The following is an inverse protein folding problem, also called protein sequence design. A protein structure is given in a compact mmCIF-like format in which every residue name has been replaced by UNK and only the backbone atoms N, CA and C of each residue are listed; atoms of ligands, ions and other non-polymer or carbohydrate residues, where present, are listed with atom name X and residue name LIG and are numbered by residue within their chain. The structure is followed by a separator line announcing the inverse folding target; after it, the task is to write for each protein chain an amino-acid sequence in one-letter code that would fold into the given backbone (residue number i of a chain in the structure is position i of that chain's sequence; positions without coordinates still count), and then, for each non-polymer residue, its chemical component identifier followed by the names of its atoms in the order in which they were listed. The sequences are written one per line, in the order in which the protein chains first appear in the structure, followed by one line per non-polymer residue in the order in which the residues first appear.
data_IF_372107634822
#
_entry.id   IF_372107634822
#
_cell.length_a   1.000
_cell.length_b   1.000
_cell.length_c   1.000
_cell.angle_alpha   90.00
_cell.angle_beta   90.00
_cell.angle_gamma   90.00
#
_symmetry.space_group_name_H-M   'P 1'
#
loop_
_entity.id
_entity.type
_entity.pdbx_description
1 polymer ?
#
# COMPACT_ATOMS: atom_id res chain seq x y z
N UNK A 1 7.83 -25.11 2.81
CA UNK A 1 9.57 -24.75 2.55
C UNK A 1 8.85 -23.79 1.11
N UNK A 2 9.83 -22.61 1.30
CA UNK A 2 9.93 -21.32 1.47
C UNK A 2 10.63 -21.79 -0.32
N UNK A 3 10.01 -21.44 -1.68
CA UNK A 3 11.24 -21.95 -2.96
C UNK A 3 12.05 -20.88 -2.95
N UNK A 4 13.75 -21.31 -3.00
CA UNK A 4 14.91 -20.54 -2.78
C UNK A 4 14.57 -19.68 -4.23
N UNK A 5 15.01 -18.69 -4.31
CA UNK A 5 14.93 -17.25 -5.41
C UNK A 5 16.59 -18.10 -5.65
N UNK A 6 16.40 -18.82 -7.29
CA UNK A 6 17.18 -18.94 -7.73
C UNK A 6 17.10 -17.39 -8.13
N UNK A 7 18.31 -16.14 -8.64
CA UNK A 7 18.43 -15.17 -8.43
C UNK A 7 17.82 -14.47 -10.22
N UNK A 8 17.25 -15.42 -11.19
CA UNK A 8 16.61 -15.04 -12.05
C UNK A 8 15.26 -14.31 -11.33
N UNK A 9 14.90 -12.69 -11.91
CA UNK A 9 14.12 -11.77 -11.87
C UNK A 9 12.69 -13.26 -12.75
N UNK A 10 11.61 -13.35 -11.33
CA UNK A 10 10.80 -14.03 -11.91
C UNK A 10 9.39 -13.86 -11.30
N UNK A 11 8.29 -14.21 -11.55
CA UNK A 11 6.77 -13.94 -10.97
C UNK A 11 6.89 -15.13 -9.94
N UNK A 12 7.08 -14.72 -8.76
CA UNK A 12 6.57 -16.08 -7.83
C UNK A 12 5.66 -15.95 -6.92
N UNK A 13 4.81 -17.22 -6.67
CA UNK A 13 3.66 -17.21 -5.78
C UNK A 13 3.79 -17.40 -4.22
N UNK A 14 3.62 -15.98 -3.48
CA UNK A 14 3.80 -16.40 -2.17
C UNK A 14 2.12 -16.34 -1.36
N UNK A 15 2.25 -16.22 -0.13
CA UNK A 15 1.53 -16.05 0.64
C UNK A 15 0.59 -14.72 0.36
N UNK A 16 1.47 -14.03 0.20
CA UNK A 16 1.11 -12.71 -0.24
C UNK A 16 0.14 -12.43 -1.92
N UNK A 17 0.56 -13.63 -2.59
CA UNK A 17 0.11 -13.52 -4.05
C UNK A 17 1.35 -13.62 -5.16
N UNK A 18 0.72 -13.08 -6.07
CA UNK A 18 2.19 -12.75 -7.34
C UNK A 18 2.87 -12.02 -6.97
N UNK A 19 4.18 -12.35 -6.40
CA UNK A 19 5.51 -11.52 -5.81
C UNK A 19 6.27 -11.48 -7.15
N UNK A 20 7.06 -10.15 -7.49
CA UNK A 20 8.00 -9.68 -8.00
C UNK A 20 9.57 -10.40 -7.02
N UNK A 21 10.16 -11.24 -7.71
CA UNK A 21 11.29 -12.56 -7.06
C UNK A 21 12.40 -11.12 -6.57
N UNK A 22 12.96 -11.80 -5.83
CA UNK A 22 13.75 -10.30 -4.71
C UNK A 22 12.97 -9.62 -4.13
N UNK A 23 11.38 -9.18 -3.98
CA UNK A 23 11.02 -8.03 -3.30
C UNK A 23 10.26 -8.88 -2.92
N UNK A 24 9.48 -7.56 -2.22
CA UNK A 24 8.12 -7.86 -1.33
C UNK A 24 6.57 -7.33 -2.07
N UNK A 25 7.54 -6.86 -3.33
CA UNK A 25 6.38 -6.09 -3.99
C UNK A 25 5.73 -7.18 -5.08
N UNK A 26 4.24 -6.61 -4.69
CA UNK A 26 2.85 -7.63 -5.66
C UNK A 26 2.74 -7.13 -6.67
N UNK A 27 2.13 -7.84 -6.95
CA UNK A 27 1.71 -7.32 -9.02
C UNK A 27 0.32 -6.86 -8.92
N UNK A 28 -0.27 -7.00 -7.85
CA UNK A 28 -1.55 -6.02 -6.81
C UNK A 28 -0.91 -4.55 -6.65
N UNK A 29 0.29 -4.41 -6.15
CA UNK A 29 0.66 -3.02 -5.72
C UNK A 29 0.81 -2.31 -7.10
N UNK A 30 1.63 -3.12 -7.97
CA UNK A 30 1.75 -2.35 -9.33
C UNK A 30 0.80 -1.86 -10.63
N UNK A 31 -0.26 -2.97 -9.97
CA UNK A 31 -1.87 -2.70 -10.97
C UNK A 31 -2.38 -1.94 -10.63
N UNK A 32 -2.48 -1.07 -9.32
CA UNK A 32 -3.05 0.68 -9.26
C UNK A 32 -2.56 1.62 -9.78
N UNK A 33 -0.78 1.49 -10.13
CA UNK A 33 0.08 2.28 -11.28
C UNK A 33 -0.79 1.69 -12.75
N UNK A 34 -0.80 0.55 -13.50
CA UNK A 34 -0.94 0.18 -14.61
C UNK A 34 -2.30 0.63 -14.90
N UNK A 35 -3.42 0.34 -14.20
CA UNK A 35 -4.82 0.94 -14.71
C UNK A 35 -5.00 2.16 -14.65
N UNK A 36 -4.37 3.00 -13.82
CA UNK A 36 -4.42 4.62 -13.79
C UNK A 36 -3.45 4.97 -14.79
N UNK A 37 -2.59 4.40 -15.78
CA UNK A 37 -1.62 4.33 -16.96
C UNK A 37 -0.33 5.43 -16.48
N UNK A 38 0.34 4.88 -15.59
CA UNK A 38 1.16 5.69 -15.22
C UNK A 38 2.31 4.79 -16.36
N UNK A 39 3.24 5.52 -16.13
CA UNK A 39 4.34 5.65 -17.12
C UNK A 39 5.56 4.68 -16.28
N UNK A 40 5.73 3.39 -16.91
CA UNK A 40 6.54 2.43 -16.50
C UNK A 40 8.06 2.78 -15.63
N UNK A 41 8.44 3.74 -16.29
CA UNK A 41 9.55 4.44 -15.52
C UNK A 41 9.03 5.09 -13.83
N UNK A 42 8.27 5.43 -14.08
CA UNK A 42 7.43 5.89 -12.71
C UNK A 42 7.61 5.43 -11.62
N UNK A 43 6.41 4.06 -12.37
CA UNK A 43 6.64 2.66 -11.24
C UNK A 43 7.86 2.26 -11.01
N UNK A 44 8.70 2.06 -11.67
CA UNK A 44 9.60 1.47 -11.36
C UNK A 44 10.71 2.49 -9.76
N UNK A 45 10.65 3.80 -10.45
CA UNK A 45 11.05 4.52 -9.08
C UNK A 45 10.65 4.65 -8.32
N UNK A 46 9.21 4.54 -7.75
CA UNK A 46 8.44 4.54 -6.94
C UNK A 46 8.80 3.13 -5.89
N UNK A 47 9.12 1.84 -6.71
CA UNK A 47 8.76 1.09 -6.10
C UNK A 47 10.40 0.43 -5.32
N UNK A 48 11.45 1.19 -6.06
CA UNK A 48 12.75 1.05 -6.33
C UNK A 48 13.62 -0.51 -6.74
N UNK A 49 12.03 -0.79 -7.95
CA UNK A 49 12.51 -1.52 -9.19
C UNK A 49 13.65 -1.74 -10.10
N UNK A 50 14.31 -2.90 -10.48
CA UNK A 50 15.21 -2.87 -11.43
C UNK A 50 14.47 -2.60 -12.78
N UNK A 51 15.38 -2.40 -14.02
CA UNK A 51 14.76 -2.33 -15.15
C UNK A 51 14.46 -3.59 -15.47
N UNK A 52 14.70 -4.80 -15.02
CA UNK A 52 14.07 -5.87 -15.51
C UNK A 52 13.86 -6.45 -14.81
N UNK A 53 13.53 -6.30 -13.30
CA UNK A 53 12.00 -6.49 -12.52
C UNK A 53 10.70 -5.74 -13.00
N UNK A 54 11.00 -4.29 -13.08
CA UNK A 54 9.74 -3.95 -13.85
C UNK A 54 8.76 -4.41 -15.29
N UNK A 55 9.89 -4.75 -16.08
CA UNK A 55 9.81 -5.13 -17.37
C UNK A 55 9.22 -6.89 -17.18
N UNK A 56 9.95 -7.64 -16.24
CA UNK A 56 9.04 -9.27 -16.28
C UNK A 56 7.95 -8.86 -15.51
N UNK A 57 7.77 -7.95 -14.98
CA UNK A 57 6.24 -7.33 -14.01
C UNK A 57 5.17 -7.31 -15.27
N UNK A 58 5.49 -6.56 -16.07
CA UNK A 58 4.53 -5.41 -17.09
C UNK A 58 4.62 -6.42 -18.04
N UNK A 59 5.14 -7.37 -18.58
CA UNK A 59 5.47 -8.52 -19.31
C UNK A 59 4.53 -9.75 -19.11
N UNK A 60 4.60 -10.20 -17.73
CA UNK A 60 3.55 -11.20 -17.33
C UNK A 60 2.20 -10.60 -17.04
N UNK A 61 1.81 -9.17 -16.75
CA UNK A 61 0.79 -8.68 -16.40
C UNK A 61 0.10 -9.00 -17.84
N UNK A 62 0.50 -8.47 -18.87
CA UNK A 62 0.02 -8.41 -20.25
C UNK A 62 -0.71 -9.87 -20.56
N UNK A 63 0.50 -10.60 -20.10
CA UNK A 63 0.59 -12.15 -20.52
C UNK A 63 -0.59 -12.97 -19.41
N UNK A 64 -1.36 -12.05 -19.16
CA UNK A 64 -1.92 -13.25 -17.67
C UNK A 64 -3.08 -12.22 -17.52
N UNK A 65 -3.29 -10.91 -18.15
CA UNK A 65 -4.13 -10.17 -18.28
C UNK A 65 -5.48 -10.38 -17.56
N UNK A 66 -5.68 -11.27 -17.98
CA UNK A 66 -7.79 -11.51 -17.23
C UNK A 66 -7.33 -12.33 -15.93
N UNK A 67 -6.84 -13.33 -15.75
CA UNK A 67 -6.24 -13.83 -14.53
C UNK A 67 -5.50 -12.59 -13.24
N UNK A 68 -4.89 -11.98 -13.91
CA UNK A 68 -3.91 -11.42 -12.86
C UNK A 68 -5.36 -10.22 -12.69
N UNK A 69 -5.75 -9.28 -13.42
CA UNK A 69 -7.27 -8.27 -13.29
C UNK A 69 -8.75 -9.06 -11.95
N UNK A 70 -8.80 -10.06 -12.16
CA UNK A 70 -9.64 -11.39 -11.97
C UNK A 70 -8.88 -10.84 -10.27
N UNK A 71 -8.33 -11.82 -9.79
CA UNK A 71 -7.33 -11.47 -8.73
C UNK A 71 -7.21 -10.30 -8.18
N UNK A 72 -6.88 -9.49 -8.62
CA UNK A 72 -6.71 -7.61 -7.88
C UNK A 72 -8.02 -7.19 -7.99
N UNK A 73 -8.88 -7.46 -8.75
CA UNK A 73 -10.18 -6.87 -7.87
C UNK A 73 -11.20 -7.66 -6.52
N UNK A 74 -10.01 -9.25 -6.32
CA UNK A 74 -10.95 -9.85 -5.40
C UNK A 74 -9.91 -8.73 -4.43
N UNK A 75 -8.45 -8.96 -4.47
CA UNK A 75 -7.49 -8.36 -3.24
C UNK A 75 -8.37 -7.31 -3.06
N UNK A 76 -8.89 -6.10 -4.03
CA UNK A 76 -9.22 -4.67 -3.46
C UNK A 76 -10.45 -4.70 -2.56
N UNK A 77 -11.79 -6.11 -3.05
CA UNK A 77 -12.90 -6.22 -1.90
C UNK A 77 -12.61 -6.80 -0.96
N UNK A 78 -11.71 -7.55 -0.48
CA UNK A 78 -11.32 -8.19 0.72
C UNK A 78 -10.37 -6.97 1.74
N UNK A 79 -9.82 -6.11 1.09
CA UNK A 79 -8.91 -5.06 1.65
C UNK A 79 -10.03 -4.07 1.85
N UNK A 80 -10.78 -3.61 1.27
CA UNK A 80 -12.52 -2.79 1.40
C UNK A 80 -12.60 -3.63 2.48
N UNK A 81 -13.22 -4.47 2.89
CA UNK A 81 -13.63 -5.09 3.91
C UNK A 81 -13.53 -5.25 5.04
N UNK A 82 -11.95 -5.83 4.65
CA UNK A 82 -10.99 -5.46 6.08
C UNK A 82 -10.96 -4.66 6.66
N UNK A 83 -11.04 -3.78 6.15
CA UNK A 83 -10.94 -1.81 6.10
C UNK A 83 -12.24 -1.15 7.17
N UNK A 84 -13.31 -1.80 6.57
CA UNK A 84 -14.79 -1.27 7.07
C UNK A 84 -14.56 -2.14 8.45
N UNK A 85 -14.45 -3.26 8.34
CA UNK A 85 -14.85 -4.31 9.53
C UNK A 85 -13.64 -3.44 10.64
N UNK A 86 -12.34 -3.39 10.56
CA UNK A 86 -11.39 -2.58 11.69
C UNK A 86 -11.60 -1.38 11.76
N UNK A 87 -12.59 -0.09 11.10
CA UNK A 87 -12.97 0.82 11.04
C UNK A 87 -14.03 0.97 12.33
N UNK A 88 -14.83 -0.23 11.85
CA UNK A 88 -16.09 0.02 13.08
C UNK A 88 -15.32 -0.48 14.40
N UNK A 89 -15.28 -1.70 14.43
CA UNK A 89 -14.31 -2.13 16.11
C UNK A 89 -13.45 -1.09 16.28
N UNK A 90 -12.89 -0.18 15.50
CA UNK A 90 -12.18 0.38 16.44
C UNK A 90 -12.57 2.12 17.13
N UNK A 91 -14.14 2.36 16.30
CA UNK A 91 -14.50 3.78 16.51
C UNK A 91 -14.50 4.37 17.57
N UNK A 92 -15.18 3.48 18.18
CA UNK A 92 -15.25 3.82 19.94
C UNK A 92 -13.68 3.87 20.57
N UNK A 93 -12.92 3.48 20.41
CA UNK A 93 -11.46 3.09 20.71
C UNK A 93 -11.09 4.49 20.25
N UNK A 94 -10.79 5.08 19.23
CA UNK A 94 -10.17 5.93 18.17
C UNK A 94 -11.21 7.22 18.85
N UNK A 95 -12.38 7.37 19.00
CA UNK A 95 -13.22 8.38 19.36
C UNK A 95 -12.40 9.03 20.98
N UNK A 96 -12.33 7.63 21.84
CA UNK A 96 -12.23 7.74 23.20
C UNK A 96 -10.09 8.44 23.09
N UNK A 97 -9.87 7.87 22.26
CA UNK A 97 -8.28 8.34 22.23
C UNK A 97 -8.32 9.62 22.02
N UNK A 98 -9.39 10.24 20.93
CA UNK A 98 -9.59 11.83 20.83
C UNK A 98 -9.58 12.46 21.50
N UNK A 99 -10.41 12.09 22.39
CA UNK A 99 -10.80 12.54 23.43
C UNK A 99 -10.32 12.85 25.30
N UNK A 100 -9.08 11.73 24.87
CA UNK A 100 -8.01 11.68 26.51
C UNK A 100 -7.27 13.54 26.01
N UNK A 101 -7.55 13.77 27.65
CA UNK A 101 -5.98 14.79 27.37
C UNK A 101 -4.73 14.35 27.05
N UNK A 102 -4.23 15.99 27.02
CA UNK A 102 -2.50 15.74 26.94
C UNK A 102 -2.23 14.83 28.40
N UNK A 103 -0.61 14.38 28.17
CA UNK A 103 -0.36 13.68 29.45
C UNK A 103 0.57 14.54 29.92
N UNK A 104 0.08 14.81 31.62
CA UNK A 104 0.60 15.50 32.42
C UNK A 104 2.44 15.60 32.03
N UNK A 105 2.69 17.57 32.29
CA UNK A 105 3.83 17.96 31.22
C UNK A 105 3.90 17.64 29.89
N UNK A 106 3.35 17.78 29.07
CA UNK A 106 3.30 17.69 27.46
C UNK A 106 2.32 18.69 27.17
N UNK A 107 1.61 19.68 27.57
CA UNK A 107 0.79 21.05 27.75
C UNK A 107 1.18 21.93 26.74
N UNK A 108 2.69 22.33 27.04
CA UNK A 108 3.35 23.49 26.06
C UNK A 108 3.84 22.91 24.68
N UNK A 109 3.88 21.84 24.43
CA UNK A 109 3.96 21.01 23.10
C UNK A 109 2.82 20.82 21.91
N UNK A 110 1.86 20.24 22.86
CA UNK A 110 0.09 20.85 22.76
C UNK A 110 -0.29 21.31 21.97
N UNK A 111 -0.43 22.35 22.74
CA UNK A 111 -0.39 24.05 22.50
C UNK A 111 0.06 24.79 21.18
N UNK A 112 1.17 24.24 21.06
CA UNK A 112 1.66 24.91 19.69
C UNK A 112 1.39 23.51 18.79
N UNK A 113 0.94 22.85 18.57
CA UNK A 113 0.53 21.70 17.85
C UNK A 113 -0.80 22.56 17.57
N UNK A 114 -1.78 22.55 18.53
CA UNK A 114 -3.21 23.01 18.40
C UNK A 114 -3.17 24.59 17.34
N UNK A 115 -1.86 25.39 17.92
CA UNK A 115 -1.55 26.59 16.90
C UNK A 115 -1.86 26.40 15.50
N UNK A 116 -0.59 25.58 15.48
CA UNK A 116 -0.22 24.98 14.25
C UNK A 116 -1.27 24.28 13.41
N UNK A 117 -2.03 23.59 13.77
CA UNK A 117 -2.97 22.74 13.09
C UNK A 117 -4.40 23.95 12.87
N UNK A 118 -4.55 25.26 13.95
CA UNK A 118 -5.52 26.43 13.46
C UNK A 118 -4.85 27.22 12.13
N UNK A 119 -3.46 27.38 12.16
CA UNK A 119 -3.29 28.35 11.32
C UNK A 119 -2.96 27.51 9.91
N UNK A 120 -3.20 26.23 9.77
CA UNK A 120 -2.85 25.05 8.23
C UNK A 120 -4.41 25.19 7.97
N UNK A 121 -5.36 24.97 8.89
CA UNK A 121 -7.15 25.35 8.65
C UNK A 121 -7.11 26.60 8.39
N UNK A 122 -6.77 27.54 8.62
CA UNK A 122 -7.15 28.89 8.47
C UNK A 122 -6.82 29.61 6.83
N UNK A 123 -6.04 29.02 6.21
CA UNK A 123 -4.86 28.76 4.98
C UNK A 123 -5.23 27.82 3.97
N UNK A 124 -6.46 27.19 4.03
CA UNK A 124 -6.93 25.87 3.25
C UNK A 124 -8.53 27.07 2.54
#
# INVERSE_FOLDING_TARGET
MAPASNGKTDIIRTERGLTIAGTRITLYDVMDYVTAQYPPKFIQGLFDLTEEQINTALAYIEAHRADVEAEYQQVLKEAEELRQYYEEQNRERVARIAAQPPKPGSEAAWEKLRVAKAKRESKV
#
